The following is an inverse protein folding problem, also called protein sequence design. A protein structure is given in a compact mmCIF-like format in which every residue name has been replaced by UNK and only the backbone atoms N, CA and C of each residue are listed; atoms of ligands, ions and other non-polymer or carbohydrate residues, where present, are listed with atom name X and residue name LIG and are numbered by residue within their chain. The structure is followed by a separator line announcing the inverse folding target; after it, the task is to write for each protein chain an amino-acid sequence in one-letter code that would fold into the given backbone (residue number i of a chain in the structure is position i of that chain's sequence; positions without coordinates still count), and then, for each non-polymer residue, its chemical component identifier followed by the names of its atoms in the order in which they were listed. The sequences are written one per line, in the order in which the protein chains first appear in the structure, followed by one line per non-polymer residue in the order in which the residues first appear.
data_IF_615797756315
#
_entry.id   IF_615797756315
#
_cell.length_a   1.000
_cell.length_b   1.000
_cell.length_c   1.000
_cell.angle_alpha   90.00
_cell.angle_beta   90.00
_cell.angle_gamma   90.00
#
_symmetry.space_group_name_H-M   'P 1'
#
loop_
_entity.id
_entity.type
_entity.pdbx_description
1 polymer ?
#
# COMPACT_ATOMS: atom_id res chain seq x y z
N UNK A 1 14.36 4.72 -24.54
CA UNK A 1 12.86 4.06 -24.85
C UNK A 1 12.72 5.10 -25.67
N UNK A 2 11.46 4.95 -26.56
CA UNK A 2 10.89 5.50 -27.35
C UNK A 2 9.96 7.08 -26.42
N UNK A 3 10.19 8.33 -26.55
CA UNK A 3 9.39 9.50 -26.19
C UNK A 3 8.22 8.94 -26.41
N UNK A 4 7.58 10.23 -25.22
CA UNK A 4 5.91 10.44 -25.41
C UNK A 4 5.60 12.04 -24.86
N UNK A 5 4.52 12.26 -25.51
CA UNK A 5 3.86 13.68 -25.17
C UNK A 5 2.40 13.67 -24.82
N UNK A 6 2.01 13.93 -23.99
CA UNK A 6 0.56 13.86 -23.42
C UNK A 6 0.50 15.37 -23.84
N UNK A 7 -0.90 16.09 -24.96
CA UNK A 7 -1.14 17.13 -24.67
C UNK A 7 -2.81 17.35 -24.32
N UNK A 8 -2.68 18.76 -23.70
CA UNK A 8 -4.00 19.05 -23.49
C UNK A 8 -3.90 18.82 -22.34
N UNK A 9 -3.74 18.35 -21.23
CA UNK A 9 -3.92 17.77 -20.00
C UNK A 9 -4.89 18.71 -19.11
N UNK A 10 -5.75 18.71 -17.66
CA UNK A 10 -5.62 19.17 -16.75
C UNK A 10 -4.81 18.49 -15.41
N UNK A 11 -3.58 19.01 -15.37
CA UNK A 11 -3.00 17.99 -14.26
C UNK A 11 -2.94 18.00 -13.26
N UNK A 12 -3.44 16.78 -12.13
CA UNK A 12 -3.55 17.43 -10.78
C UNK A 12 -2.63 16.30 -9.82
N UNK A 13 -2.31 17.37 -8.87
CA UNK A 13 -1.59 16.61 -7.90
C UNK A 13 -1.59 17.21 -6.53
N UNK A 14 -0.61 16.80 -5.61
CA UNK A 14 -0.73 17.51 -4.15
C UNK A 14 -0.31 19.04 -3.99
N UNK A 15 0.01 19.63 -5.47
CA UNK A 15 0.41 21.26 -5.84
C UNK A 15 -1.28 21.97 -6.34
N UNK A 16 -2.29 21.04 -6.23
CA UNK A 16 -3.01 21.45 -7.37
C UNK A 16 -3.38 21.13 -8.78
N UNK A 17 -4.20 22.14 -9.38
CA UNK A 17 -4.41 21.86 -10.47
C UNK A 17 -3.97 22.79 -11.75
N UNK A 18 -3.28 22.71 -12.79
CA UNK A 18 -2.98 23.33 -13.70
C UNK A 18 -2.94 22.70 -14.97
N UNK A 19 -2.80 23.66 -16.00
CA UNK A 19 -2.56 23.02 -17.73
C UNK A 19 -1.64 23.52 -18.05
N UNK A 20 -1.47 22.01 -18.93
CA UNK A 20 -0.10 21.89 -19.48
C UNK A 20 -0.01 20.58 -20.36
N UNK A 21 0.93 20.29 -21.16
CA UNK A 21 1.20 19.36 -21.52
C UNK A 21 2.89 19.08 -21.24
N UNK A 22 2.84 17.48 -21.27
CA UNK A 22 3.89 16.63 -20.17
C UNK A 22 4.60 15.82 -21.62
N UNK A 23 6.18 16.14 -21.56
CA UNK A 23 6.90 15.88 -21.97
C UNK A 23 8.08 14.26 -21.39
N UNK A 24 7.70 13.38 -21.67
CA UNK A 24 8.35 12.02 -21.40
C UNK A 24 9.06 11.61 -22.54
N UNK A 25 10.55 11.00 -21.64
CA UNK A 25 11.77 10.66 -22.24
C UNK A 25 12.61 9.40 -20.85
N UNK A 26 12.68 8.09 -21.72
CA UNK A 26 13.64 6.96 -20.64
C UNK A 26 12.42 6.93 -19.60
N UNK A 27 11.46 7.20 -19.89
CA UNK A 27 10.82 6.86 -18.78
C UNK A 27 10.22 7.46 -17.73
N UNK A 28 11.18 9.03 -17.71
CA UNK A 28 10.52 9.81 -16.95
C UNK A 28 10.43 11.22 -17.58
N UNK A 29 9.64 11.67 -16.44
CA UNK A 29 8.93 13.55 -17.11
C UNK A 29 10.11 13.97 -17.43
N UNK A 30 10.13 14.89 -18.31
CA UNK A 30 10.97 16.09 -18.66
C UNK A 30 11.27 17.32 -18.72
N UNK A 31 9.55 17.41 -18.89
CA UNK A 31 8.95 19.00 -19.49
C UNK A 31 7.54 18.79 -18.54
N UNK A 32 7.29 19.79 -18.32
CA UNK A 32 5.81 20.08 -18.20
C UNK A 32 5.66 21.66 -17.73
N UNK A 33 4.01 21.99 -18.57
CA UNK A 33 3.69 23.07 -19.35
C UNK A 33 3.82 23.24 -20.46
N UNK A 34 4.20 24.42 -21.02
CA UNK A 34 4.57 24.85 -22.62
C UNK A 34 5.46 24.02 -23.31
N UNK A 35 5.27 22.67 -23.51
CA UNK A 35 6.38 21.70 -24.00
C UNK A 35 6.89 22.19 -25.43
N UNK A 36 8.28 22.47 -25.52
CA UNK A 36 8.72 23.16 -26.54
C UNK A 36 9.75 21.93 -27.66
N UNK A 37 10.08 20.86 -26.33
CA UNK A 37 11.23 20.33 -26.72
C UNK A 37 10.46 18.80 -27.29
N UNK A 38 8.95 18.62 -28.01
CA UNK A 38 8.65 17.49 -28.35
C UNK A 38 8.53 18.19 -29.85
N UNK A 39 9.65 16.70 -30.82
CA UNK A 39 9.44 17.19 -32.65
C UNK A 39 8.97 15.64 -32.93
N UNK A 40 8.79 14.97 -32.67
CA UNK A 40 8.67 13.56 -33.17
C UNK A 40 7.84 12.21 -32.06
N UNK A 41 8.13 12.46 -30.81
CA UNK A 41 7.39 11.51 -29.99
C UNK A 41 5.73 11.60 -30.26
N UNK A 42 5.53 9.98 -30.04
CA UNK A 42 3.74 9.60 -29.96
C UNK A 42 3.12 10.46 -29.33
N UNK A 43 2.04 10.86 -29.81
CA UNK A 43 1.10 11.87 -28.75
C UNK A 43 0.15 11.12 -28.14
N UNK A 44 -0.41 11.24 -27.13
CA UNK A 44 -1.39 11.03 -26.54
C UNK A 44 -1.95 12.17 -25.49
N UNK A 45 -2.90 11.99 -26.86
CA UNK A 45 -4.24 13.30 -26.48
C UNK A 45 -4.81 13.20 -25.43
N UNK A 46 -4.47 13.89 -24.36
CA UNK A 46 -6.02 13.86 -23.00
C UNK A 46 -6.94 14.57 -23.12
N UNK A 47 -7.19 15.50 -23.97
CA UNK A 47 -8.86 15.38 -24.28
C UNK A 47 -9.81 16.25 -23.34
N UNK A 48 -8.82 17.30 -22.87
CA UNK A 48 -9.44 17.55 -21.50
C UNK A 48 -9.90 16.85 -20.68
N UNK A 49 -9.11 16.08 -20.26
CA UNK A 49 -9.01 14.71 -19.45
C UNK A 49 -8.04 15.52 -17.92
N UNK A 50 -8.14 14.57 -17.13
CA UNK A 50 -7.14 15.32 -16.02
C UNK A 50 -6.01 13.90 -15.68
N UNK A 51 -5.17 14.87 -15.73
CA UNK A 51 -3.68 13.71 -15.49
C UNK A 51 -2.59 13.94 -13.66
N UNK A 52 -3.23 13.13 -13.06
CA UNK A 52 -2.62 12.91 -12.14
C UNK A 52 -1.38 12.01 -11.57
N UNK A 53 -0.56 12.10 -10.77
CA UNK A 53 0.49 11.19 -10.61
C UNK A 53 -0.32 9.51 -10.40
N UNK A 54 0.49 8.42 -10.79
CA UNK A 54 0.12 6.94 -10.39
C UNK A 54 -0.20 6.53 -8.79
N UNK A 55 -1.62 6.11 -8.73
CA UNK A 55 -1.21 5.55 -7.40
C UNK A 55 -0.15 4.97 -6.67
N UNK A 56 0.21 4.94 -4.91
CA UNK A 56 0.70 4.45 -4.30
C UNK A 56 0.27 3.49 -3.32
N UNK A 57 0.33 2.61 -3.28
CA UNK A 57 -0.18 1.16 -2.13
C UNK A 57 0.47 0.77 -1.41
N UNK A 58 0.39 1.07 -0.18
CA UNK A 58 1.65 0.67 0.87
C UNK A 58 1.38 -0.17 0.96
N UNK A 59 0.10 -1.08 1.36
CA UNK A 59 -0.17 -2.43 2.16
C UNK A 59 -0.52 -3.51 0.83
N UNK A 60 -0.58 -4.32 0.71
CA UNK A 60 -0.61 -5.35 -0.22
C UNK A 60 -0.03 -6.66 0.03
N UNK A 61 -0.79 -7.79 -0.23
CA UNK A 61 -0.42 -9.23 -0.25
C UNK A 61 -0.95 -9.93 -1.75
N UNK A 62 0.62 -9.85 -2.49
CA UNK A 62 0.06 -10.69 -3.62
C UNK A 62 0.33 -11.97 -3.62
N UNK A 63 0.87 -12.71 -2.44
CA UNK A 63 0.03 -14.31 -2.19
C UNK A 63 -1.20 -14.26 -2.05
N UNK A 64 -2.39 -13.37 -1.32
CA UNK A 64 -3.29 -13.88 -1.18
C UNK A 64 -4.63 -13.28 -2.46
N UNK A 65 -5.41 -14.34 -2.77
CA UNK A 65 -6.20 -13.94 -3.84
C UNK A 65 -7.95 -13.55 -3.36
N UNK A 66 -8.21 -12.74 -2.36
CA UNK A 66 -8.91 -12.37 -1.80
C UNK A 66 -9.87 -13.60 -1.40
N UNK A 67 -9.51 -14.85 -1.49
CA UNK A 67 -10.85 -15.79 -1.14
C UNK A 67 -11.16 -15.49 0.56
N UNK A 68 -12.67 -16.65 0.62
CA UNK A 68 -12.70 -16.49 2.38
C UNK A 68 -11.83 -16.82 3.12
N UNK A 69 -10.79 -17.72 2.61
CA UNK A 69 -10.42 -18.60 4.10
C UNK A 69 -8.35 -18.15 3.58
N UNK A 70 -8.05 -16.92 4.09
CA UNK A 70 -6.64 -16.46 3.93
C UNK A 70 -5.65 -17.78 3.90
N UNK A 71 -5.87 -18.74 4.17
CA UNK A 71 -4.95 -19.99 5.31
C UNK A 71 -4.43 -20.88 3.50
N UNK A 72 -5.83 -20.63 2.60
CA UNK A 72 -5.50 -21.18 1.47
C UNK A 72 -3.97 -21.41 0.70
N UNK A 73 -3.58 -20.38 0.67
CA UNK A 73 -2.00 -20.30 0.55
C UNK A 73 -1.10 -21.67 1.09
N UNK A 74 -1.78 -21.69 2.41
CA UNK A 74 -0.57 -22.93 2.76
C UNK A 74 -0.86 -24.32 2.27
N UNK A 75 -1.98 -24.62 1.34
CA UNK A 75 -2.27 -25.76 0.41
C UNK A 75 -1.75 -25.55 -0.96
N UNK A 76 -1.07 -24.30 -1.56
CA UNK A 76 -0.05 -24.07 -2.79
C UNK A 76 0.77 -24.38 -2.96
N UNK A 77 1.70 -24.46 -3.98
CA UNK A 77 3.00 -25.02 -4.18
C UNK A 77 3.09 -23.58 -4.63
N UNK A 78 4.59 -23.07 -4.20
CA UNK A 78 4.93 -21.66 -4.63
C UNK A 78 5.23 -21.46 -5.79
N UNK A 79 5.18 -22.07 -6.87
CA UNK A 79 5.27 -22.06 -7.98
C UNK A 79 3.99 -21.35 -8.74
N UNK A 80 2.74 -22.10 -7.92
CA UNK A 80 1.12 -21.76 -8.08
C UNK A 80 1.11 -20.14 -7.63
N UNK A 81 1.67 -19.95 -6.53
CA UNK A 81 1.43 -19.07 -5.86
C UNK A 81 2.25 -17.30 -6.52
N UNK A 82 3.70 -17.85 -7.10
CA UNK A 82 4.26 -17.06 -8.55
C UNK A 82 3.15 -16.83 -9.43
N UNK A 83 2.79 -17.98 -9.65
CA UNK A 83 1.78 -17.39 -10.89
C UNK A 83 0.66 -16.53 -10.43
N UNK A 84 0.06 -16.49 -9.54
CA UNK A 84 -1.11 -15.35 -8.84
C UNK A 84 -0.74 -14.32 -8.56
N UNK A 85 0.67 -14.46 -7.63
CA UNK A 85 0.84 -13.18 -7.54
C UNK A 85 1.82 -12.32 -8.20
N UNK A 86 1.73 -12.82 -10.16
CA UNK A 86 2.53 -11.90 -10.76
C UNK A 86 1.02 -11.22 -11.31
N UNK A 87 0.03 -12.29 -11.35
CA UNK A 87 -1.49 -12.23 -11.60
C UNK A 87 -2.22 -10.82 -11.17
N UNK A 88 -1.96 -10.66 -10.07
CA UNK A 88 -2.52 -10.16 -8.73
C UNK A 88 -1.65 -8.54 -9.05
N UNK A 89 0.12 -8.78 -8.92
CA UNK A 89 0.48 -7.41 -9.46
C UNK A 89 0.31 -6.77 -10.26
N UNK A 90 -0.07 -7.54 -12.23
CA UNK A 90 -0.72 -6.92 -13.04
C UNK A 90 -2.04 -6.29 -12.88
N UNK A 91 -2.92 -6.62 -11.83
CA UNK A 91 -4.28 -6.33 -11.90
C UNK A 91 -4.46 -5.28 -10.71
N UNK A 92 -3.67 -5.00 -9.88
CA UNK A 92 -2.85 -3.94 -9.06
C UNK A 92 -2.63 -2.66 -10.20
N UNK A 93 -1.29 -2.81 -11.02
CA UNK A 93 -1.46 -1.65 -11.63
C UNK A 93 -2.41 -1.40 -12.56
N UNK A 94 -3.46 -2.53 -13.37
CA UNK A 94 -4.77 -2.32 -14.19
C UNK A 94 -5.20 -1.11 -13.64
N UNK A 95 -5.34 -1.49 -12.12
CA UNK A 95 -6.32 -0.34 -11.30
C UNK A 95 -5.64 0.94 -10.78
N UNK A 96 -4.39 1.40 -12.03
CA UNK A 96 -4.05 2.74 -11.67
C UNK A 96 -2.77 2.87 -10.24
N UNK A 97 -2.10 1.95 -9.62
CA UNK A 97 -1.39 1.67 -8.92
C UNK A 97 -0.39 1.07 -9.26
N UNK A 98 0.82 2.37 -9.44
CA UNK A 98 1.77 2.54 -10.42
C UNK A 98 2.96 2.00 -9.07
N UNK A 99 2.96 2.06 -7.88
CA UNK A 99 3.84 1.69 -7.04
C UNK A 99 3.15 0.94 -5.60
N UNK A 100 3.56 0.01 -5.40
CA UNK A 100 3.40 -1.06 -4.33
C UNK A 100 4.11 -1.52 -3.12
N UNK A 101 3.83 -1.82 -2.29
CA UNK A 101 4.34 -2.32 -1.01
C UNK A 101 3.77 -3.60 -0.74
N UNK A 102 4.36 -4.59 -0.67
CA UNK A 102 3.37 -5.88 -0.85
C UNK A 102 4.06 -5.87 0.76
N UNK A 103 3.63 -6.20 1.71
CA UNK A 103 3.45 -6.61 3.68
C UNK A 103 3.47 -8.28 3.72
N UNK A 104 3.64 -8.88 3.28
CA UNK A 104 4.39 -10.38 3.02
C UNK A 104 3.65 -11.15 2.85
N UNK A 105 4.41 -12.47 2.01
CA UNK A 105 4.14 -13.58 1.51
C UNK A 105 4.53 -14.54 2.02
N UNK A 106 4.54 -15.91 1.50
CA UNK A 106 5.01 -17.11 1.88
C UNK A 106 6.13 -17.73 0.58
N UNK A 107 7.10 -17.81 1.22
CA UNK A 107 7.99 -18.41 0.41
C UNK A 107 9.18 -17.03 -0.61
N UNK A 108 9.05 -16.72 -0.10
CA UNK A 108 9.52 -14.91 -0.66
C UNK A 108 9.25 -14.84 -2.47
N UNK A 109 7.76 -15.53 -2.73
CA UNK A 109 7.50 -15.56 -3.90
C UNK A 109 7.26 -14.20 -4.29
N UNK A 110 6.63 -13.09 -3.90
CA UNK A 110 6.49 -11.64 -3.97
C UNK A 110 8.02 -10.91 -4.33
N UNK A 111 9.09 -11.53 -3.32
CA UNK A 111 10.48 -10.97 -3.60
C UNK A 111 11.19 -11.07 -5.46
N UNK A 112 10.40 -12.68 -5.86
CA UNK A 112 10.64 -13.09 -7.20
C UNK A 112 10.11 -12.29 -8.09
N UNK A 113 8.62 -11.97 -8.00
CA UNK A 113 7.99 -11.15 -8.68
C UNK A 113 8.25 -9.90 -8.77
N UNK A 114 8.80 -9.17 -7.75
CA UNK A 114 8.97 -8.07 -7.98
C UNK A 114 10.31 -8.09 -8.65
N UNK A 115 11.17 -8.59 -8.46
CA UNK A 115 12.55 -8.62 -9.24
C UNK A 115 12.16 -9.12 -10.45
N UNK A 116 11.44 -10.45 -10.99
CA UNK A 116 10.63 -10.27 -12.59
C UNK A 116 10.20 -8.94 -13.35
N UNK A 117 9.33 -8.13 -12.13
CA UNK A 117 8.91 -6.71 -12.99
C UNK A 117 10.01 -5.86 -13.22
N UNK A 118 11.14 -5.77 -12.03
CA UNK A 118 12.74 -4.67 -12.23
C UNK A 118 13.15 -4.99 -13.36
N UNK A 119 13.13 -6.16 -14.13
CA UNK A 119 13.80 -6.65 -15.29
C UNK A 119 12.74 -6.86 -16.49
N UNK A 120 11.44 -6.37 -16.09
CA UNK A 120 10.68 -6.17 -17.37
C UNK A 120 10.30 -7.71 -18.08
N UNK A 121 10.20 -8.67 -17.12
CA UNK A 121 9.64 -10.18 -17.61
C UNK A 121 8.31 -10.27 -17.21
N UNK A 122 7.95 -9.40 -16.20
CA UNK A 122 6.46 -9.56 -15.69
C UNK A 122 5.49 -7.73 -16.20
N UNK A 123 4.78 -7.67 -15.96
CA UNK A 123 4.23 -6.06 -16.03
C UNK A 123 3.02 -6.62 -14.59
N UNK A 124 4.01 -5.29 -13.79
CA UNK A 124 3.00 -5.04 -12.64
C UNK A 124 3.57 -3.37 -12.44
N UNK A 125 3.44 -3.06 -10.92
CA UNK A 125 3.80 -1.65 -10.19
C UNK A 125 5.34 -1.78 -10.25
N UNK A 126 6.00 -0.56 -9.39
CA UNK A 126 7.23 -0.69 -8.93
C UNK A 126 6.79 -1.49 -7.43
N UNK A 127 7.39 -2.64 -7.27
CA UNK A 127 7.50 -3.59 -6.05
C UNK A 127 7.98 -3.47 -5.06
N UNK A 128 7.97 -3.31 -3.89
CA UNK A 128 8.74 -3.09 -3.03
C UNK A 128 7.64 -4.21 -2.02
N UNK A 129 8.86 -5.08 -1.09
CA UNK A 129 8.58 -6.62 -0.40
C UNK A 129 9.02 -6.74 1.02
N UNK A 130 8.69 -7.52 1.88
CA UNK A 130 8.58 -7.16 3.14
C UNK A 130 8.88 -8.83 3.73
N UNK A 131 8.78 -9.89 2.71
CA UNK A 131 9.18 -11.65 2.67
C UNK A 131 8.03 -11.55 3.92
N UNK A 132 8.86 -12.73 4.94
CA UNK A 132 7.90 -13.43 5.92
C UNK A 132 7.60 -12.43 6.57
N UNK A 133 6.65 -11.92 7.20
CA UNK A 133 6.32 -11.29 8.52
C UNK A 133 6.77 -11.95 9.66
N UNK A 134 7.22 -11.11 10.63
CA UNK A 134 7.77 -11.77 11.82
C UNK A 134 6.43 -11.66 12.96
N UNK A 135 6.07 -12.49 13.63
CA UNK A 135 4.97 -12.61 14.29
C UNK A 135 5.62 -13.67 15.88
N UNK A 136 4.79 -13.49 16.87
CA UNK A 136 4.73 -14.21 18.07
C UNK A 136 4.43 -15.46 17.23
N UNK A 137 5.23 -16.64 18.29
CA UNK A 137 4.48 -18.01 18.21
C UNK A 137 3.46 -18.75 18.28
N UNK A 138 2.72 -19.16 17.31
CA UNK A 138 1.31 -19.40 17.07
C UNK A 138 -0.22 -17.82 17.44
N UNK A 139 0.91 -17.09 16.98
CA UNK A 139 -0.08 -15.70 16.56
C UNK A 139 -0.67 -15.36 15.74
N UNK A 140 -0.99 -14.40 15.19
CA UNK A 140 -1.68 -13.73 14.09
C UNK A 140 -0.36 -13.76 12.82
N UNK A 141 -1.26 -14.20 12.00
CA UNK A 141 -0.33 -14.92 10.45
C UNK A 141 0.66 -16.15 10.49
N UNK A 142 0.61 -16.64 12.07
CA UNK A 142 1.51 -17.88 11.77
C UNK A 142 1.54 -18.89 11.05
N UNK A 143 0.77 -19.25 10.52
CA UNK A 143 0.68 -20.48 9.16
C UNK A 143 1.67 -20.43 7.83
N UNK A 144 2.28 -18.36 7.92
CA UNK A 144 3.39 -18.31 6.85
C UNK A 144 4.46 -17.26 7.16
N UNK A 145 4.05 -17.06 8.08
CA UNK A 145 5.06 -16.43 8.89
C UNK A 145 6.32 -16.67 9.95
N UNK A 146 7.56 -15.94 9.96
CA UNK A 146 8.52 -16.34 10.30
C UNK A 146 8.49 -16.09 12.15
N UNK A 147 7.90 -17.45 13.04
CA UNK A 147 7.27 -17.23 14.13
C UNK A 147 8.31 -17.01 14.78
N UNK A 148 8.55 -16.18 16.19
CA UNK A 148 9.62 -15.99 17.13
C UNK A 148 8.98 -15.67 18.54
N UNK A 149 9.80 -16.18 19.29
CA UNK A 149 10.16 -16.29 20.78
C UNK A 149 11.08 -15.32 21.46
N UNK A 150 11.19 -14.33 22.06
CA UNK A 150 11.80 -13.59 22.65
C UNK A 150 12.35 -12.37 21.50
N UNK A 151 13.50 -11.66 22.37
CA UNK A 151 14.86 -10.87 21.30
C UNK A 151 15.41 -11.68 20.44
N UNK A 152 15.96 -12.61 20.98
CA UNK A 152 17.00 -12.75 19.83
C UNK A 152 16.63 -13.80 18.92
N UNK A 153 15.47 -14.54 19.02
CA UNK A 153 15.20 -14.99 18.07
C UNK A 153 14.32 -14.32 17.00
N UNK A 154 13.95 -12.99 17.31
CA UNK A 154 13.35 -12.10 16.58
C UNK A 154 14.47 -11.22 16.01
N UNK A 155 15.71 -11.47 16.43
CA UNK A 155 16.66 -10.68 15.63
C UNK A 155 17.20 -11.68 14.90
N UNK A 156 17.18 -12.84 15.09
CA UNK A 156 18.04 -13.83 13.96
C UNK A 156 16.46 -14.14 12.53
N UNK A 157 15.33 -13.52 13.15
CA UNK A 157 14.04 -13.48 12.14
C UNK A 157 14.54 -12.71 11.42
N UNK A 158 14.38 -11.35 11.87
CA UNK A 158 15.10 -9.94 10.68
C UNK A 158 16.42 -10.16 10.24
N UNK A 159 17.07 -10.84 10.74
CA UNK A 159 18.41 -11.22 9.44
C UNK A 159 18.14 -12.30 8.41
N UNK A 160 17.22 -13.38 8.31
CA UNK A 160 16.79 -13.88 7.96
C UNK A 160 15.84 -13.40 6.15
N UNK A 161 15.16 -12.22 7.16
CA UNK A 161 14.69 -11.12 5.86
C UNK A 161 15.04 -10.53 5.14
N UNK A 162 16.36 -9.64 6.08
CA UNK A 162 17.05 -9.14 5.13
C UNK A 162 18.06 -9.69 4.14
N UNK A 163 19.31 -11.03 4.98
CA UNK A 163 19.61 -12.09 3.65
C UNK A 163 18.59 -12.63 2.10
N UNK A 164 17.22 -12.51 2.32
CA UNK A 164 16.31 -12.98 1.65
C UNK A 164 16.35 -11.63 0.75
N UNK A 165 17.00 -10.03 0.80
CA UNK A 165 17.08 -9.37 -0.01
C UNK A 165 15.99 -8.14 -0.05
N UNK A 166 14.53 -8.81 1.17
CA UNK A 166 13.54 -7.81 0.76
C UNK A 166 13.96 -6.04 1.14
N UNK A 167 12.99 -5.39 0.86
CA UNK A 167 13.18 -3.95 0.69
C UNK A 167 12.53 -3.41 2.70
N UNK A 168 11.79 -4.03 3.29
CA UNK A 168 11.00 -3.71 4.32
C UNK A 168 10.86 -4.84 4.85
N UNK A 169 10.90 -4.56 6.40
CA UNK A 169 10.23 -6.05 7.57
C UNK A 169 9.24 -5.63 7.67
N UNK A 170 8.29 -6.69 7.94
CA UNK A 170 6.96 -6.48 8.70
C UNK A 170 6.58 -7.50 9.99
N UNK A 171 6.45 -6.49 10.78
CA UNK A 171 5.85 -7.29 12.32
C UNK A 171 5.10 -7.57 12.31
N UNK A 172 4.14 -8.21 12.98
CA UNK A 172 2.85 -8.16 13.76
C UNK A 172 3.06 -8.36 15.23
N UNK A 173 2.47 -6.85 15.42
CA UNK A 173 2.04 -6.67 16.59
C UNK A 173 1.01 -6.91 17.88
N UNK A 174 -0.03 -7.27 17.10
CA UNK A 174 -1.44 -7.22 17.42
C UNK A 174 -2.43 -8.74 17.07
N UNK A 175 -3.03 -9.21 17.69
CA UNK A 175 -4.01 -9.88 16.84
C UNK A 175 -4.32 -9.53 15.77
N UNK A 176 -5.24 -10.29 14.99
CA UNK A 176 -5.66 -9.92 13.85
C UNK A 176 -7.48 -10.36 13.75
N UNK A 177 -8.05 -10.05 12.16
CA UNK A 177 -9.57 -10.29 12.32
C UNK A 177 -9.81 -11.85 11.90
N UNK A 178 -9.03 -12.34 11.04
CA UNK A 178 -8.53 -13.60 10.24
C UNK A 178 -8.77 -14.28 11.25
N UNK A 179 -8.13 -14.29 12.28
CA UNK A 179 -7.60 -15.36 13.26
C UNK A 179 -8.43 -15.91 13.98
N UNK A 180 -9.11 -16.76 14.77
CA UNK A 180 -10.09 -17.38 15.14
C UNK A 180 -9.55 -16.96 16.83
N UNK A 181 -10.38 -16.72 18.13
CA UNK A 181 -10.12 -16.50 19.15
C UNK A 181 -9.21 -15.60 19.39
N UNK A 182 -8.53 -14.85 18.85
CA UNK A 182 -7.62 -14.03 18.96
C UNK A 182 -8.62 -12.97 19.29
N UNK A 183 -8.13 -11.76 20.13
CA UNK A 183 -8.54 -10.34 19.94
C UNK A 183 -7.59 -9.40 19.50
N UNK A 184 -8.20 -8.70 18.21
CA UNK A 184 -7.34 -7.74 17.86
C UNK A 184 -6.80 -6.55 18.44
N UNK A 185 -7.43 -6.54 19.68
CA UNK A 185 -6.36 -5.66 20.66
C UNK A 185 -5.16 -6.26 21.69
N UNK A 186 -5.38 -7.49 21.75
CA UNK A 186 -4.30 -8.09 22.14
C UNK A 186 -3.04 -8.07 21.72
N UNK A 187 -1.66 -7.48 22.44
CA UNK A 187 -0.52 -7.52 21.88
C UNK A 187 -0.26 -8.95 21.84
N UNK A 188 0.83 -8.77 20.77
CA UNK A 188 1.41 -10.22 20.66
C UNK A 188 3.12 -9.97 20.55
N UNK A 189 3.73 -8.92 20.15
CA UNK A 189 5.16 -8.88 20.29
C UNK A 189 4.79 -8.01 21.59
N UNK A 190 6.25 -7.92 22.34
CA UNK A 190 6.70 -6.81 23.42
C UNK A 190 7.47 -6.07 22.60
N UNK A 191 7.57 -4.81 22.86
CA UNK A 191 8.71 -3.88 22.96
C UNK A 191 10.25 -4.11 22.67
N UNK A 192 10.76 -4.96 23.57
CA UNK A 192 11.47 -5.58 23.09
C UNK A 192 12.13 -6.52 22.01
N UNK A 193 11.23 -7.61 21.36
CA UNK A 193 11.04 -8.22 20.44
C UNK A 193 10.85 -7.16 19.30
N UNK A 194 10.33 -6.12 19.32
CA UNK A 194 10.18 -5.57 17.94
C UNK A 194 11.06 -4.78 17.75
N UNK A 195 11.87 -4.12 19.07
CA UNK A 195 13.01 -3.29 18.83
C UNK A 195 14.24 -4.28 18.59
N UNK A 196 14.52 -5.38 18.50
CA UNK A 196 15.70 -6.42 18.31
C UNK A 196 15.12 -6.29 16.55
N UNK A 197 14.16 -6.47 16.09
CA UNK A 197 13.88 -6.32 14.45
C UNK A 197 14.01 -4.99 13.98
N UNK A 198 13.64 -3.79 14.64
CA UNK A 198 14.15 -2.30 14.36
C UNK A 198 15.44 -2.01 14.14
N UNK A 199 16.12 -2.32 15.15
CA UNK A 199 17.79 -2.55 15.16
C UNK A 199 18.93 -3.33 14.38
N UNK A 200 18.00 -4.57 13.46
CA UNK A 200 18.97 -5.10 12.46
C UNK A 200 18.21 -4.26 11.72
N UNK A 201 17.26 -4.23 11.26
CA UNK A 201 16.77 -3.29 9.95
C UNK A 201 17.32 -2.02 9.78
N UNK A 202 17.51 -1.40 10.50
CA UNK A 202 18.35 -0.11 11.11
C UNK A 202 19.98 -0.38 10.15
N UNK A 203 20.20 -1.34 10.58
CA UNK A 203 21.86 -1.64 10.47
C UNK A 203 21.67 -1.93 9.21
N UNK A 204 20.95 -2.41 8.32
CA UNK A 204 20.72 -2.72 7.12
C UNK A 204 19.93 -1.49 6.03
N UNK A 205 19.93 -0.56 6.93
CA UNK A 205 19.66 0.68 6.11
C UNK A 205 17.98 0.19 5.66
N UNK A 206 16.96 -0.52 6.30
CA UNK A 206 15.45 -0.89 6.34
C UNK A 206 14.86 -0.46 7.08
N UNK A 207 13.54 -0.02 6.21
CA UNK A 207 12.14 0.13 7.12
C UNK A 207 11.51 -0.97 8.16
N UNK A 208 10.59 -0.63 9.30
CA UNK A 208 9.66 -1.76 9.44
C UNK A 208 8.43 -1.45 9.55
N UNK A 209 7.31 -2.30 9.42
CA UNK A 209 5.58 -1.75 9.24
C UNK A 209 5.64 -2.88 10.19
N UNK A 210 4.40 -2.32 10.78
CA UNK A 210 3.58 -3.04 12.10
C UNK A 210 2.47 -2.94 11.78
N UNK A 211 1.58 -4.37 11.66
CA UNK A 211 0.70 -4.91 12.19
C UNK A 211 -0.09 -4.51 13.55
N UNK A 212 -0.96 -3.58 13.36
CA UNK A 212 -1.45 -3.13 15.04
C UNK A 212 -2.90 -2.44 14.56
N UNK A 213 -3.45 -3.49 15.34
CA UNK A 213 -5.21 -2.48 15.81
C UNK A 213 -5.08 -2.00 17.36
N UNK A 214 -4.42 -2.69 17.69
CA UNK A 214 -4.76 -1.09 19.40
C UNK A 214 -3.73 -1.75 20.73
N UNK A 215 -4.24 -1.24 21.73
CA UNK A 215 -3.57 -1.75 23.01
C UNK A 215 -2.29 -1.24 22.83
N UNK A 216 -1.33 -2.07 23.70
CA UNK A 216 -0.14 -2.26 23.79
C UNK A 216 0.55 -2.53 22.61
N UNK A 217 0.32 -3.06 21.78
CA UNK A 217 0.99 -3.66 20.74
C UNK A 217 1.19 -2.35 19.49
N UNK A 218 0.49 -1.20 19.59
CA UNK A 218 0.53 -0.02 18.72
C UNK A 218 1.19 0.77 19.55
N UNK A 219 1.51 0.66 21.05
CA UNK A 219 2.36 1.36 22.12
C UNK A 219 3.86 0.76 21.66
N UNK A 220 4.03 -0.51 22.07
CA UNK A 220 5.39 -1.86 21.91
C UNK A 220 5.53 -0.88 20.45
N UNK A 221 5.18 -1.15 19.11
CA UNK A 221 5.14 -0.69 18.09
C UNK A 221 6.42 0.65 18.00
N UNK A 222 5.02 1.62 18.57
CA UNK A 222 5.97 3.16 18.52
C UNK A 222 7.18 3.26 19.30
N UNK A 223 7.27 2.55 20.80
CA UNK A 223 8.52 2.41 20.95
C UNK A 223 9.27 1.99 21.00
N UNK A 224 9.39 1.20 19.92
CA UNK A 224 10.23 0.26 19.00
C UNK A 224 10.74 1.02 17.96
N UNK A 225 10.24 2.04 17.80
CA UNK A 225 10.79 3.17 16.52
C UNK A 225 10.39 2.47 14.70
N UNK A 226 8.82 1.91 14.72
CA UNK A 226 8.71 1.38 13.26
C UNK A 226 8.43 2.78 12.69
N UNK A 227 8.30 2.87 11.42
CA UNK A 227 7.77 3.82 10.55
C UNK A 227 6.40 3.89 10.53
N UNK A 228 5.90 2.72 10.07
CA UNK A 228 4.46 2.66 9.89
C UNK A 228 3.35 1.83 10.95
N UNK A 229 2.15 2.36 11.27
CA UNK A 229 1.41 1.41 12.16
C UNK A 229 0.50 1.02 10.83
N UNK A 230 0.25 -0.07 10.23
CA UNK A 230 -0.90 -0.98 9.74
C UNK A 230 -2.29 -0.37 10.69
N UNK A 231 -3.30 -0.54 9.79
CA UNK A 231 -4.69 -0.31 10.71
C UNK A 231 -4.84 0.60 11.27
N UNK A 232 -3.97 0.81 12.60
CA UNK A 232 -3.97 1.59 13.64
C UNK A 232 -6.08 1.74 14.57
N UNK A 233 -6.52 0.27 14.44
CA UNK A 233 -7.81 0.69 14.09
C UNK A 233 -8.43 1.31 16.32
N UNK A 234 -7.39 0.76 17.02
CA UNK A 234 -7.57 1.55 18.34
C UNK A 234 -6.99 2.70 18.42
N UNK A 235 -6.19 3.27 18.23
CA UNK A 235 -5.30 4.07 17.91
C UNK A 235 -5.78 5.47 19.23
N UNK A 236 -5.55 5.57 20.63
CA UNK A 236 -5.81 6.41 21.24
C UNK A 236 -5.03 7.75 21.14
N UNK A 237 -5.42 8.77 21.75
CA UNK A 237 -4.80 10.08 22.01
C UNK A 237 -3.52 10.49 22.13
N UNK A 238 -2.79 9.25 23.16
CA UNK A 238 -1.61 9.46 23.59
C UNK A 238 -0.67 8.78 22.47
N UNK A 239 -1.18 7.42 21.77
CA UNK A 239 -0.57 6.80 20.67
C UNK A 239 -0.83 7.96 19.45
N UNK A 240 -1.71 8.96 19.10
CA UNK A 240 -2.13 9.26 17.68
C UNK A 240 -0.89 10.83 18.13
N UNK A 241 -0.57 11.47 19.34
CA UNK A 241 0.53 12.23 19.88
C UNK A 241 1.95 11.73 19.70
N UNK A 242 2.03 9.94 19.62
CA UNK A 242 3.39 9.88 19.35
C UNK A 242 3.81 9.76 18.38
N UNK A 243 2.77 9.05 17.08
CA UNK A 243 2.78 9.31 15.59
C UNK A 243 2.85 10.21 15.23
N UNK A 244 2.63 11.68 15.59
CA UNK A 244 2.56 13.14 15.13
C UNK A 244 4.19 13.13 15.74
N UNK A 245 4.56 13.19 16.97
CA UNK A 245 5.49 13.48 17.19
C UNK A 245 6.91 12.75 16.96
N UNK A 246 6.83 11.47 16.22
CA UNK A 246 7.93 10.88 16.25
C UNK A 246 7.59 10.38 14.38
N UNK A 247 6.82 11.42 13.55
CA UNK A 247 6.38 11.01 12.22
C UNK A 247 6.46 9.43 11.97
N UNK A 248 5.53 8.78 12.88
CA UNK A 248 5.16 7.61 11.95
C UNK A 248 3.78 8.06 10.77
N UNK A 249 3.86 6.70 10.21
CA UNK A 249 3.04 7.23 9.29
C UNK A 249 1.41 5.91 10.05
N UNK A 250 0.22 5.91 9.33
CA UNK A 250 -0.96 5.32 9.61
C UNK A 250 -0.80 5.49 8.34
N UNK A 251 -0.88 3.61 7.64
CA UNK A 251 -1.44 3.16 6.48
C UNK A 251 -2.81 2.22 7.08
N UNK A 252 -4.38 2.83 6.41
CA UNK A 252 -4.95 2.62 7.22
C UNK A 252 -6.01 1.59 6.67
N UNK A 253 -6.12 0.88 5.93
CA UNK A 253 -6.46 -0.39 4.77
C UNK A 253 -8.32 -0.41 5.46
N UNK A 254 -9.00 0.67 5.10
CA UNK A 254 -10.22 0.70 5.32
C UNK A 254 -11.02 -0.16 4.65
N UNK A 255 -10.91 -0.45 3.11
CA UNK A 255 -11.31 -1.20 2.25
C UNK A 255 -11.52 -2.89 3.03
N UNK A 256 -10.62 -3.11 3.54
CA UNK A 256 -10.30 -4.35 3.63
C UNK A 256 -11.47 -5.07 4.93
N UNK A 257 -11.61 -3.98 5.61
CA UNK A 257 -13.02 -4.63 6.73
C UNK A 257 -13.91 -4.45 5.85
N UNK A 258 -14.51 -3.03 5.07
CA UNK A 258 -15.58 -3.05 4.21
C UNK A 258 -15.71 -4.19 3.13
N UNK A 259 -14.59 -4.44 2.80
CA UNK A 259 -14.88 -5.75 1.59
C UNK A 259 -15.24 -7.06 2.47
N UNK A 260 -14.90 -7.15 3.68
CA UNK A 260 -15.64 -8.21 4.64
C UNK A 260 -17.08 -8.54 4.88
N UNK A 261 -17.29 -7.45 5.31
CA UNK A 261 -18.67 -6.71 5.50
C UNK A 261 -19.60 -6.91 4.83
N UNK A 262 -19.36 -6.26 3.45
CA UNK A 262 -20.15 -6.32 2.11
C UNK A 262 -20.53 -7.65 1.35
N UNK A 263 -19.56 -8.35 1.94
CA UNK A 263 -19.38 -9.84 1.08
C UNK A 263 -20.22 -10.68 2.18
N UNK A 264 -20.10 -10.30 3.68
CA UNK A 264 -20.94 -11.48 4.33
C UNK A 264 -21.16 -12.85 4.71
N UNK A 265 -21.92 -13.48 5.59
CA UNK A 265 -21.84 -14.91 5.37
C UNK A 265 -22.33 -15.91 4.23
N UNK A 266 -22.93 -14.77 3.19
CA UNK A 266 -23.82 -15.34 2.27
C UNK A 266 -22.39 -15.85 1.23
N UNK A 267 -21.57 -14.85 1.48
CA UNK A 267 -20.20 -15.15 0.44
C UNK A 267 -19.13 -16.13 1.23
N UNK A 268 -19.49 -16.95 1.83
CA UNK A 268 -18.44 -18.17 2.64
C UNK A 268 -17.39 -17.27 3.69
N UNK A 269 -17.63 -15.45 4.17
CA UNK A 269 -16.77 -15.37 4.99
C UNK A 269 -17.50 -15.74 6.42
N UNK A 270 -16.40 -16.44 7.52
CA UNK A 270 -16.75 -16.83 8.54
C UNK A 270 -17.71 -16.24 9.54
N UNK A 271 -18.48 -16.39 10.22
CA UNK A 271 -19.22 -15.27 10.77
C UNK A 271 -18.61 -14.84 12.32
N UNK A 272 -17.27 -15.36 12.82
CA UNK A 272 -16.57 -14.57 13.50
C UNK A 272 -16.02 -13.35 12.94
N UNK A 273 -15.03 -13.85 11.61
CA UNK A 273 -14.51 -12.39 11.35
C UNK A 273 -15.53 -11.28 10.25
N UNK A 274 -16.93 -11.77 9.89
CA UNK A 274 -17.44 -10.52 9.41
C UNK A 274 -18.12 -9.87 11.41
N UNK A 275 -18.20 -10.74 11.87
CA UNK A 275 -18.76 -9.99 13.18
C UNK A 275 -17.59 -9.03 13.81
N UNK A 276 -16.16 -9.35 13.93
CA UNK A 276 -14.94 -9.31 14.33
C UNK A 276 -14.87 -7.97 13.14
N UNK A 277 -14.95 -7.78 11.95
CA UNK A 277 -14.76 -6.61 11.07
C UNK A 277 -16.12 -5.79 11.56
N UNK A 278 -17.09 -6.15 11.58
CA UNK A 278 -18.72 -4.90 11.92
C UNK A 278 -18.08 -4.17 13.27
N UNK A 279 -17.64 -4.94 14.24
CA UNK A 279 -17.32 -4.25 15.50
C UNK A 279 -15.92 -3.43 15.58
N UNK A 280 -15.22 -3.49 14.57
CA UNK A 280 -13.87 -2.66 14.63
C UNK A 280 -14.01 -1.71 13.01
N UNK A 281 -14.66 -1.64 12.23
CA UNK A 281 -14.64 -0.64 11.99
C UNK A 281 -15.51 0.66 12.19
N UNK A 282 -16.22 0.87 12.85
CA UNK A 282 -16.36 1.55 13.62
C UNK A 282 -15.81 2.95 14.04
N UNK A 283 -14.51 1.63 15.15
CA UNK A 283 -13.25 1.83 15.60
C UNK A 283 -12.40 2.88 14.87
N UNK A 284 -12.04 2.06 13.71
CA UNK A 284 -11.38 2.38 13.26
C UNK A 284 -11.52 3.43 12.12
N UNK A 285 -12.44 4.19 11.54
CA UNK A 285 -13.27 4.93 11.20
C UNK A 285 -12.51 6.62 12.44
N UNK A 286 -13.21 6.20 13.11
CA UNK A 286 -13.15 7.28 14.45
C UNK A 286 -11.55 7.25 14.77
N UNK A 287 -11.02 6.48 14.87
CA UNK A 287 -9.52 6.51 14.91
C UNK A 287 -8.52 6.98 13.67
N UNK A 288 -9.48 6.70 12.35
CA UNK A 288 -8.56 7.44 11.16
C UNK A 288 -9.09 9.00 11.08
N UNK A 289 -10.08 9.92 11.95
CA UNK A 289 -10.88 10.75 11.49
C UNK A 289 -9.83 11.68 12.76
N UNK A 290 -9.81 11.05 14.10
CA UNK A 290 -8.95 11.66 15.07
C UNK A 290 -7.36 11.65 14.57
N UNK A 291 -6.80 10.60 13.89
CA UNK A 291 -5.61 11.17 12.81
C UNK A 291 -5.14 11.97 12.03
N UNK A 292 -6.38 12.13 11.14
CA UNK A 292 -6.55 13.10 10.20
C UNK A 292 -6.73 14.99 11.20
N UNK A 293 -7.40 14.70 12.10
CA UNK A 293 -7.99 15.88 12.57
C UNK A 293 -6.29 16.29 13.14
N UNK A 294 -5.92 15.47 13.94
CA UNK A 294 -4.54 16.11 14.59
C UNK A 294 -2.81 15.54 13.60
N UNK A 295 -3.17 15.73 12.23
CA UNK A 295 -2.23 15.58 11.39
C UNK A 295 -1.30 14.56 11.09
N UNK A 296 -1.56 13.06 11.61
CA UNK A 296 -0.91 12.38 11.48
C UNK A 296 -0.47 12.22 10.26
N UNK A 297 0.54 11.38 9.69
CA UNK A 297 1.31 11.54 8.26
C UNK A 297 -0.12 10.37 7.99
N UNK A 298 -0.31 9.88 6.75
CA UNK A 298 -1.24 8.92 6.71
C UNK A 298 -0.55 9.21 4.92
N UNK A 299 -0.84 7.30 4.65
CA UNK A 299 -0.12 6.94 3.62
C UNK A 299 -1.44 5.90 2.58
N UNK A 300 -2.09 5.91 1.66
CA UNK A 300 -3.14 4.88 1.26
C UNK A 300 -2.40 3.39 0.97
N UNK A 301 -3.46 2.73 2.03
CA UNK A 301 -2.59 0.95 1.38
C UNK A 301 -3.98 0.11 2.10
N UNK A 302 -4.47 -0.66 1.42
CA UNK A 302 -5.55 -1.48 1.10
C UNK A 302 -5.90 -2.56 1.40
N UNK A 303 -4.54 -3.48 1.87
CA UNK A 303 -4.32 -4.83 2.35
C UNK A 303 -5.16 -5.72 1.20
N UNK A 304 -5.04 -5.62 -0.05
CA UNK A 304 -4.98 -6.45 -1.04
C UNK A 304 -4.74 -7.83 -1.38
N UNK A 305 -6.00 -8.89 -1.01
CA UNK A 305 -5.45 -10.06 -1.12
C UNK A 305 -6.28 -10.56 -0.20
N UNK A 306 -6.37 -10.00 1.23
CA UNK A 306 -7.64 -10.33 2.17
C UNK A 306 -8.64 -10.70 1.91
N UNK A 307 -9.56 -11.27 2.64
CA UNK A 307 -11.15 -11.62 2.27
C UNK A 307 -11.90 -10.81 1.49
N UNK A 308 -12.09 -11.56 0.24
CA UNK A 308 -13.29 -10.55 -0.87
C UNK A 308 -12.70 -9.19 -0.95
N UNK A 309 -11.12 -8.79 -0.64
CA UNK A 309 -10.74 -7.67 -0.89
C UNK A 309 -9.89 -7.96 -2.29
N UNK A 310 -10.10 -8.00 -3.72
CA UNK A 310 -9.43 -8.18 -4.42
C UNK A 310 -8.58 -6.95 -5.21
N UNK A 311 -7.12 -7.71 -5.71
CA UNK A 311 -6.68 -6.79 -6.56
C UNK A 311 -7.51 -6.26 -7.49
N UNK A 312 -6.72 -4.82 -7.76
CA UNK A 312 -7.49 -4.27 -8.75
C UNK A 312 -9.15 -3.68 -8.33
N UNK A 313 -9.27 -3.44 -6.93
CA UNK A 313 -10.31 -2.76 -6.36
C UNK A 313 -9.57 -1.67 -5.25
N UNK A 314 -8.29 -1.70 -5.24
CA UNK A 314 -7.41 -0.85 -4.53
C UNK A 314 -7.60 0.55 -4.70
N UNK A 315 -8.14 1.14 -5.83
CA UNK A 315 -8.28 2.62 -6.01
C UNK A 315 -9.53 2.94 -5.32
N UNK A 316 -10.49 2.07 -4.74
CA UNK A 316 -11.53 2.38 -4.03
C UNK A 316 -11.41 2.88 -2.56
N UNK A 317 -10.19 2.78 -1.79
CA UNK A 317 -9.29 3.05 -0.50
C UNK A 317 -9.54 4.65 -0.63
N UNK A 318 -9.31 5.40 -2.07
CA UNK A 318 -9.24 6.79 -2.13
C UNK A 318 -10.34 7.27 -1.70
N UNK A 319 -11.18 6.50 -2.16
CA UNK A 319 -12.68 7.23 -1.51
C UNK A 319 -13.02 7.14 -0.30
N UNK A 320 -13.06 5.32 0.44
CA UNK A 320 -13.13 5.58 1.83
C UNK A 320 -12.37 6.32 2.71
N UNK A 321 -11.00 6.74 2.39
CA UNK A 321 -10.49 7.79 2.77
C UNK A 321 -10.82 8.85 3.30
N UNK A 322 -11.74 9.21 1.94
CA UNK A 322 -12.83 10.53 1.95
C UNK A 322 -13.79 10.66 3.00
N UNK A 323 -14.95 9.08 3.14
CA UNK A 323 -15.72 8.49 3.66
C UNK A 323 -15.13 9.13 5.06
N UNK A 324 -14.46 8.48 5.20
CA UNK A 324 -13.93 8.71 6.81
C UNK A 324 -13.42 10.12 7.21
N UNK A 325 -13.55 11.04 6.31
CA UNK A 325 -12.81 12.21 6.77
C UNK A 325 -12.03 13.21 5.88
N UNK A 326 -11.34 12.64 5.18
CA UNK A 326 -10.41 13.28 4.26
C UNK A 326 -10.95 14.18 3.40
N UNK A 327 -10.35 15.37 2.98
CA UNK A 327 -10.68 16.21 1.68
C UNK A 327 -10.04 15.41 0.51
N UNK A 328 -10.47 15.27 -0.48
CA UNK A 328 -10.44 14.49 -1.79
C UNK A 328 -8.53 15.19 -2.23
N UNK A 329 -8.43 15.95 -1.75
CA UNK A 329 -7.03 16.54 -2.11
C UNK A 329 -6.16 15.70 -0.79
N UNK A 330 -6.66 16.26 0.15
CA UNK A 330 -5.64 15.28 1.53
C UNK A 330 -5.64 13.59 0.45
N UNK A 331 -6.64 12.78 0.76
CA UNK A 331 -6.95 11.54 0.13
C UNK A 331 -5.84 11.48 -1.62
N UNK A 332 -5.50 12.16 -2.09
CA UNK A 332 -4.77 12.24 -3.26
C UNK A 332 -3.19 12.57 -2.66
N UNK A 333 -2.70 13.57 -1.84
CA UNK A 333 -1.61 13.18 -1.19
C UNK A 333 -1.19 12.15 -0.91
N UNK A 334 -2.18 11.88 0.47
CA UNK A 334 -1.64 9.88 0.59
C UNK A 334 -1.58 8.99 0.06
N UNK A 335 -2.24 9.27 -1.60
CA UNK A 335 -2.21 8.23 -2.28
C UNK A 335 -1.02 8.37 -3.06
N UNK A 336 -0.47 9.77 -3.58
CA UNK A 336 0.71 10.37 -3.98
C UNK A 336 2.07 10.28 -3.23
N UNK A 337 2.14 11.41 -3.18
CA UNK A 337 3.19 12.35 -2.19
C UNK A 337 3.78 11.89 -0.84
N UNK A 338 2.21 11.38 -0.14
CA UNK A 338 2.50 11.00 1.55
C UNK A 338 3.13 9.41 1.43
N UNK A 339 2.06 9.15 0.55
CA UNK A 339 3.24 7.09 0.04
C UNK A 339 4.27 7.29 -0.27
N UNK A 340 4.65 8.02 -1.33
CA UNK A 340 6.13 8.41 -1.34
C UNK A 340 6.82 8.58 -0.50
N UNK A 341 6.73 9.32 0.34
CA UNK A 341 7.50 9.44 1.50
C UNK A 341 7.81 8.39 2.03
N UNK A 342 6.14 8.16 2.61
CA UNK A 342 6.85 6.89 3.44
C UNK A 342 7.58 5.65 2.49
N UNK A 343 7.73 5.39 1.70
CA UNK A 343 8.61 4.53 1.18
C UNK A 343 9.94 4.80 0.34
N UNK A 344 9.77 6.12 1.05
CA UNK A 344 11.86 6.23 0.49
C UNK A 344 11.63 6.86 -1.02
N UNK A 345 10.77 7.35 -1.94
CA UNK A 345 10.62 7.77 -2.88
C UNK A 345 10.18 9.07 -3.67
N UNK A 346 9.90 9.95 -2.80
CA UNK A 346 9.85 11.62 -2.66
C UNK A 346 10.55 11.93 -3.48
N UNK A 347 11.47 11.77 -4.19
CA UNK A 347 12.36 12.77 -5.37
C UNK A 347 11.71 11.73 -6.63
N UNK A 348 11.08 10.52 -6.79
CA UNK A 348 10.74 10.29 -8.04
C UNK A 348 9.26 9.79 -8.23
N UNK A 349 8.82 9.43 -7.02
CA UNK A 349 7.42 9.49 -7.25
C UNK A 349 6.14 10.24 -6.84
N UNK A 350 5.15 10.39 -6.93
CA UNK A 350 3.90 11.09 -6.45
C UNK A 350 3.59 12.70 -6.91
N UNK A 351 4.74 13.21 -7.75
CA UNK A 351 4.23 14.43 -8.35
C UNK A 351 4.33 14.41 -10.19
N UNK A 352 3.90 15.27 -10.63
CA UNK A 352 3.58 15.13 -12.20
C UNK A 352 4.52 16.19 -12.55
N UNK A 353 6.16 16.36 -12.10
CA UNK A 353 6.87 17.27 -11.94
C UNK A 353 8.59 16.48 -13.20
N UNK A 354 9.40 17.48 -13.78
CA UNK A 354 10.27 16.96 -14.32
C UNK A 354 11.50 16.22 -13.19
N UNK A 355 12.19 15.25 -13.67
CA UNK A 355 12.95 14.50 -12.99
C UNK A 355 12.46 13.28 -12.50
N UNK A 356 11.06 13.22 -11.67
CA UNK A 356 9.89 12.25 -11.87
C UNK A 356 9.61 11.09 -12.68
N UNK A 357 9.93 10.07 -12.37
CA UNK A 357 9.53 8.57 -13.29
C UNK A 357 7.93 8.84 -13.58
N UNK A 358 7.60 8.62 -14.63
CA UNK A 358 6.45 8.83 -15.79
C UNK A 358 5.51 7.79 -15.57
N UNK A 359 4.77 7.62 -14.38
CA UNK A 359 3.96 6.98 -13.72
C UNK A 359 2.63 7.80 -13.73
N UNK A 360 1.73 7.83 -14.48
CA UNK A 360 0.51 8.83 -14.72
C UNK A 360 -0.50 7.87 -14.14
N UNK A 361 -1.63 8.71 -14.25
CA UNK A 361 -3.13 7.97 -14.66
C UNK A 361 -3.76 9.22 -15.04
N UNK A 362 -4.75 8.90 -16.55
CA UNK A 362 -5.47 10.01 -16.91
C UNK A 362 -7.10 9.27 -16.82
N UNK A 363 -7.67 10.07 -16.26
CA UNK A 363 -8.98 10.33 -15.56
C UNK A 363 -10.26 11.33 -16.78
N UNK A 364 -10.81 10.78 -16.61
CA UNK A 364 -12.62 11.45 -17.56
C UNK A 364 -13.28 12.66 -16.66
N UNK A 365 -12.97 12.13 -15.38
CA UNK A 365 -13.75 13.32 -14.39
C UNK A 365 -12.41 14.00 -13.12
N UNK A 366 -12.24 15.12 -12.95
CA UNK A 366 -11.72 15.50 -11.76
C UNK A 366 -11.88 14.58 -10.40
N UNK A 367 -10.95 14.36 -9.60
CA UNK A 367 -10.60 13.56 -8.55
C UNK A 367 -10.55 14.15 -7.63
N UNK A 368 -10.84 15.60 -7.40
CA UNK A 368 -10.65 16.67 -6.40
C UNK A 368 -12.07 16.74 -6.13
N UNK A 369 -13.13 16.88 -7.06
CA UNK A 369 -14.42 16.50 -7.06
C UNK A 369 -14.98 15.50 -7.04
N UNK A 370 -14.67 14.18 -7.29
CA UNK A 370 -15.25 12.87 -7.19
C UNK A 370 -13.86 11.91 -7.36
N UNK A 371 -13.77 11.40 -5.62
CA UNK A 371 -12.18 10.90 -5.99
C UNK A 371 -12.98 9.32 -6.36
N UNK A 372 -14.21 8.82 -6.66
CA UNK A 372 -14.61 7.76 -7.33
C UNK A 372 -14.03 7.59 -8.65
N UNK A 373 -13.39 9.02 -9.03
CA UNK A 373 -12.93 9.12 -10.58
C UNK A 373 -11.99 7.72 -10.74
N UNK A 374 -10.35 7.75 -9.63
CA UNK A 374 -9.73 6.66 -9.60
C UNK A 374 -10.42 5.38 -10.39
N UNK A 375 -11.31 4.69 -9.47
CA UNK A 375 -11.48 3.70 -10.14
C UNK A 375 -12.91 3.62 -11.64
N UNK A 376 -13.55 4.64 -11.28
CA UNK A 376 -14.53 4.34 -12.10
C UNK A 376 -14.70 5.07 -13.63
N UNK A 377 -13.42 6.41 -13.59
CA UNK A 377 -13.13 7.00 -14.55
C UNK A 377 -11.94 6.73 -15.55
N UNK A 378 -10.71 5.85 -15.09
CA UNK A 378 -9.48 5.50 -15.34
C UNK A 378 -9.68 5.46 -16.50
N UNK A 379 -9.01 6.24 -17.89
CA UNK A 379 -9.04 5.97 -19.21
C UNK A 379 -7.87 5.70 -19.55
N UNK A 380 -7.16 5.85 -19.30
CA UNK A 380 -5.65 5.58 -18.96
C UNK A 380 -4.56 5.49 -18.15
N UNK A 381 -3.22 4.73 -18.25
CA UNK A 381 -2.16 4.18 -17.06
C UNK A 381 -1.05 4.25 -18.40
N UNK A 382 -0.24 5.18 -17.67
CA UNK A 382 1.68 5.54 -18.04
C UNK A 382 2.34 4.81 -17.24
N UNK A 383 2.86 3.94 -17.13
CA UNK A 383 3.84 3.22 -16.34
C UNK A 383 5.21 3.27 -16.97
N UNK A 384 6.03 3.87 -15.95
CA UNK A 384 7.50 4.42 -16.27
C UNK A 384 7.56 5.00 -18.06
N UNK A 385 6.70 5.95 -18.63
CA UNK A 385 6.85 6.13 -19.61
C UNK A 385 5.98 5.57 -20.94
N UNK A 386 5.39 4.27 -20.44
CA UNK A 386 4.72 3.44 -21.51
C UNK A 386 2.99 3.13 -21.45
N UNK A 387 2.13 3.70 -21.84
CA UNK A 387 1.20 2.93 -22.10
C UNK A 387 0.85 2.13 -21.88
N UNK A 388 0.16 1.90 -20.42
CA UNK A 388 -0.03 -0.16 -20.78
C UNK A 388 -1.52 -0.36 -20.16
N UNK A 389 -2.45 0.86 -20.50
CA UNK A 389 -4.04 0.79 -20.67
C UNK A 389 -4.30 2.04 -21.38
N UNK A 390 -5.42 2.03 -21.91
CA UNK A 390 -5.93 2.89 -22.64
C UNK A 390 -4.85 3.26 -24.34
N UNK A 391 -5.45 4.56 -24.62
CA UNK A 391 -4.46 5.00 -25.42
C UNK A 391 -5.77 5.46 -26.83
#
# INVERSE_FOLDING_TARGET
MAGLVIKGATIVDARGERSGDILIRDGRIVEVGDVRGATDEPVLAANGRYVTPGLIDCHVHLCYSAGPDPRAITKKTDAELAVEAAAHAKATLLAGVTTARDCGGRGFVETHVRDAIRAGRLEGPRLLTSGHPICRKGGHTSYYARQVDGAEDSREGAQEQIAAAVDWLKVITTGGITTPNVDPRTAELTEEEIRAVVEEATKAGKPVAAHAHGGDGIRNALAAGVRSIEHGTFADDAMIRKMVADGVFLVPTLIATRAMIDAGTAKGVPEFAVKKAAEVDGERRKAFGACVERGVQIAMGTDAGTPFNAHGANAQEVELMVEAGMTPAQALAASTVTAAKLLGLEQEAGLVEAGFTADLLLLSRNPLDDPSAFHRDLAAIVRAGRVVRGG
#
